data_IF_123790476354
#
_entry.id   IF_123790476354
#
_cell.length_a   1.000
_cell.length_b   1.000
_cell.length_c   1.000
_cell.angle_alpha   90.00
_cell.angle_beta   90.00
_cell.angle_gamma   90.00
#
_symmetry.space_group_name_H-M   'P 1'
#
loop_
_entity.id
_entity.type
_entity.pdbx_description
1 polymer ?
#
# COMPACT_ATOMS: atom_id res chain seq x y z
N UNK A 1 27.75 27.14 0.92
CA UNK A 1 26.52 27.60 0.46
C UNK A 1 25.46 25.96 0.39
N UNK A 2 24.70 26.02 1.50
CA UNK A 2 23.87 24.55 1.86
C UNK A 2 22.80 24.90 0.96
N UNK A 3 22.21 24.10 -0.27
CA UNK A 3 21.37 24.48 -0.57
C UNK A 3 19.71 23.95 0.03
N UNK A 4 19.37 24.67 0.64
CA UNK A 4 17.78 24.84 0.74
C UNK A 4 17.01 24.24 0.31
N UNK A 5 16.92 22.76 -0.27
CA UNK A 5 16.21 22.33 -1.44
C UNK A 5 14.42 23.12 -0.46
N UNK A 6 13.66 23.28 -1.13
CA UNK A 6 12.78 23.94 -0.20
C UNK A 6 11.65 22.01 -0.32
N UNK A 7 11.55 21.50 0.71
CA UNK A 7 10.53 20.58 1.06
C UNK A 7 9.27 20.82 0.33
N UNK A 8 9.23 20.59 -1.06
CA UNK A 8 8.07 20.84 -1.83
C UNK A 8 6.81 20.08 -1.14
N UNK A 9 5.88 20.24 -0.63
CA UNK A 9 4.92 19.44 -0.20
C UNK A 9 4.01 18.14 -1.30
N UNK A 10 5.14 17.82 -1.98
CA UNK A 10 4.85 16.80 -3.76
C UNK A 10 5.93 15.61 -3.16
N UNK A 11 6.50 15.42 -2.41
CA UNK A 11 7.12 13.70 -2.02
C UNK A 11 5.43 13.20 -2.25
N UNK A 12 5.08 12.28 -3.48
CA UNK A 12 4.15 11.57 -3.33
C UNK A 12 4.55 10.30 -2.79
N UNK A 13 4.11 9.69 -1.79
CA UNK A 13 4.44 8.71 -1.04
C UNK A 13 2.79 7.84 -1.48
N UNK A 14 3.34 7.08 -2.13
CA UNK A 14 2.38 6.02 -1.83
C UNK A 14 3.16 5.01 -0.59
N UNK A 15 1.91 4.68 0.00
CA UNK A 15 2.34 4.17 1.05
C UNK A 15 3.11 4.22 2.25
N UNK A 16 3.84 5.67 2.20
CA UNK A 16 4.86 5.96 3.46
C UNK A 16 6.48 5.82 2.41
N UNK A 17 6.73 5.31 0.95
CA UNK A 17 7.44 5.65 0.39
C UNK A 17 7.76 6.04 -0.77
N UNK A 18 8.93 6.67 -1.34
CA UNK A 18 9.10 8.10 -2.66
C UNK A 18 8.95 6.83 -3.47
N UNK A 19 7.97 6.58 -4.49
CA UNK A 19 7.88 6.11 -5.81
C UNK A 19 8.65 6.37 -7.06
N UNK A 20 9.99 7.62 -6.56
CA UNK A 20 10.27 8.17 -7.71
C UNK A 20 11.34 7.33 -8.08
N UNK A 21 11.51 7.40 -10.19
CA UNK A 21 10.94 7.82 -10.73
C UNK A 21 9.99 7.10 -11.31
N UNK A 22 9.71 6.52 -10.72
CA UNK A 22 7.63 5.60 -11.86
C UNK A 22 6.67 6.66 -11.83
N UNK A 23 6.77 7.77 -12.45
CA UNK A 23 5.96 9.05 -13.38
C UNK A 23 5.54 8.57 -14.12
N UNK A 24 4.31 8.92 -14.64
CA UNK A 24 2.99 8.89 -13.66
C UNK A 24 2.24 8.15 -13.67
N UNK A 25 2.30 6.41 -13.56
CA UNK A 25 1.03 5.93 -13.31
C UNK A 25 1.56 5.41 -11.83
N UNK A 26 2.57 5.85 -10.92
CA UNK A 26 2.71 4.80 -9.90
C UNK A 26 1.37 4.94 -8.43
N UNK A 27 1.48 6.42 -8.62
CA UNK A 27 0.02 6.93 -7.93
C UNK A 27 -1.33 6.52 -8.41
N UNK A 28 -1.27 6.39 -9.34
CA UNK A 28 -2.80 6.16 -10.10
C UNK A 28 -3.00 4.45 -10.22
N UNK A 29 -2.18 3.78 -9.71
CA UNK A 29 -1.77 2.14 -9.80
C UNK A 29 -3.17 1.40 -8.49
N UNK A 30 -3.37 2.65 -7.30
CA UNK A 30 -4.39 1.55 -6.60
C UNK A 30 -5.95 1.88 -7.54
N UNK A 31 -5.71 3.25 -7.99
CA UNK A 31 -7.07 3.57 -8.42
C UNK A 31 -7.45 3.01 -9.61
N UNK A 32 -6.46 2.10 -10.65
CA UNK A 32 -6.34 1.74 -11.29
C UNK A 32 -7.17 0.40 -11.26
N UNK A 33 -6.67 -0.23 -9.79
CA UNK A 33 -6.55 -1.62 -9.73
C UNK A 33 -8.07 -1.58 -9.16
N UNK A 34 -9.02 -0.49 -8.78
CA UNK A 34 -9.84 -0.42 -8.06
C UNK A 34 -10.68 -0.27 -9.26
N UNK A 35 -10.61 0.76 -10.11
CA UNK A 35 -11.64 0.24 -11.38
C UNK A 35 -11.58 -0.49 -12.35
N UNK A 36 -10.57 -1.67 -12.44
CA UNK A 36 -10.72 -2.43 -12.95
C UNK A 36 -11.14 -3.91 -12.01
N UNK A 37 -11.42 -3.55 -10.75
CA UNK A 37 -12.33 -4.71 -10.00
C UNK A 37 -13.31 -4.23 -10.29
N UNK A 38 -14.00 -2.90 -10.75
CA UNK A 38 -15.01 -2.56 -10.29
C UNK A 38 -15.48 -3.26 -11.77
N UNK A 39 -14.90 -2.78 -12.92
CA UNK A 39 -15.31 -3.21 -14.21
C UNK A 39 -15.55 -5.00 -14.65
N UNK A 40 -14.44 -5.48 -13.61
CA UNK A 40 -14.60 -7.11 -13.20
C UNK A 40 -15.81 -7.80 -12.79
N UNK A 41 -16.43 -6.98 -11.94
CA UNK A 41 -17.79 -7.16 -11.43
C UNK A 41 -18.42 -6.88 -12.41
N UNK A 42 -18.87 -6.58 -13.46
CA UNK A 42 -19.82 -6.65 -14.51
C UNK A 42 -21.19 -5.90 -13.83
N UNK A 43 -21.58 -5.46 -12.56
CA UNK A 43 -22.55 -5.00 -12.63
C UNK A 43 -22.65 -3.12 -12.18
N UNK A 44 -21.45 -2.38 -13.42
CA UNK A 44 -21.63 -1.45 -13.35
C UNK A 44 -22.95 -0.89 -14.31
N UNK A 45 -23.63 0.19 -13.95
CA UNK A 45 -24.49 1.06 -14.46
C UNK A 45 -24.50 2.74 -14.64
N UNK A 46 -24.93 3.08 -15.68
CA UNK A 46 -24.36 4.26 -15.77
C UNK A 46 -25.39 5.16 -15.15
N UNK A 47 -25.70 4.69 -13.52
CA UNK A 47 -26.78 5.55 -12.59
C UNK A 47 -26.14 6.73 -11.76
N UNK A 48 -26.86 7.71 -11.40
CA UNK A 48 -25.69 8.37 -10.19
C UNK A 48 -25.66 7.73 -8.98
N UNK A 49 -26.33 6.77 -8.64
CA UNK A 49 -26.24 6.06 -7.12
C UNK A 49 -24.43 5.26 -7.52
N UNK A 50 -24.38 4.06 -8.76
CA UNK A 50 -23.22 3.97 -9.32
C UNK A 50 -22.12 4.87 -9.25
N UNK A 51 -22.30 6.08 -9.84
CA UNK A 51 -21.43 7.12 -9.93
C UNK A 51 -20.62 7.32 -8.42
N UNK A 52 -21.58 7.88 -7.60
CA UNK A 52 -21.11 8.15 -5.89
C UNK A 52 -20.96 7.01 -5.56
N UNK A 53 -20.87 5.55 -5.88
CA UNK A 53 -20.23 4.68 -4.90
C UNK A 53 -19.05 4.34 -5.44
N UNK A 54 -18.57 4.74 -7.13
CA UNK A 54 -17.39 4.73 -7.48
C UNK A 54 -16.61 6.30 -6.87
N UNK A 55 -16.95 6.96 -6.39
CA UNK A 55 -16.33 8.27 -5.92
C UNK A 55 -15.79 7.57 -4.86
N UNK A 56 -16.94 7.40 -3.82
CA UNK A 56 -16.77 7.17 -2.50
C UNK A 56 -15.78 5.56 -2.33
N UNK A 57 -15.82 4.74 -3.74
CA UNK A 57 -14.55 3.82 -3.49
C UNK A 57 -13.35 4.15 -3.69
N UNK A 58 -13.08 5.03 -4.87
CA UNK A 58 -11.96 5.82 -5.36
C UNK A 58 -11.42 6.61 -3.93
N UNK A 59 -12.10 7.22 -3.40
CA UNK A 59 -11.69 8.26 -1.98
C UNK A 59 -11.35 7.21 -1.03
N UNK A 60 -12.18 6.21 -0.72
CA UNK A 60 -11.58 5.01 -0.09
C UNK A 60 -9.96 4.62 0.10
N UNK A 61 -9.95 3.87 -1.70
CA UNK A 61 -9.02 3.77 -1.62
C UNK A 61 -7.74 4.51 -1.95
N UNK A 62 -7.83 5.81 -2.32
CA UNK A 62 -6.87 6.69 -2.53
C UNK A 62 -6.17 7.31 -1.33
N UNK A 63 -6.77 8.36 -0.94
CA UNK A 63 -6.89 9.28 0.14
C UNK A 63 -6.78 8.60 1.37
N UNK A 64 -7.75 7.72 1.69
CA UNK A 64 -8.20 7.51 3.46
C UNK A 64 -7.29 6.19 3.78
N UNK A 65 -7.04 5.16 2.58
CA UNK A 65 -6.46 3.97 3.60
C UNK A 65 -4.97 4.51 2.92
N UNK A 66 -4.80 5.50 1.73
CA UNK A 66 -3.45 5.88 2.07
C UNK A 66 -3.04 6.75 2.91
N UNK A 67 -3.61 7.50 3.41
CA UNK A 67 -3.18 8.48 4.70
C UNK A 67 -2.81 7.19 5.95
N UNK A 68 -3.96 6.17 5.83
CA UNK A 68 -3.69 5.08 7.19
C UNK A 68 -2.92 4.92 6.95
N UNK A 69 -2.36 3.82 6.24
CA UNK A 69 -0.90 3.40 5.95
C UNK A 69 0.29 4.23 5.17
N UNK A 70 0.09 5.37 5.16
CA UNK A 70 1.36 6.51 5.68
C UNK A 70 1.73 7.17 7.03
N UNK A 71 0.46 7.16 7.67
CA UNK A 71 0.62 7.59 9.14
C UNK A 71 1.28 6.06 10.11
N UNK A 72 0.53 5.18 9.21
CA UNK A 72 0.98 4.07 9.59
C UNK A 72 2.44 3.13 9.88
N UNK A 73 3.46 3.63 8.47
CA UNK A 73 5.15 3.54 8.05
C UNK A 73 5.55 5.04 8.73
N UNK A 74 4.89 5.94 9.17
CA UNK A 74 5.89 7.41 9.92
C UNK A 74 5.90 6.38 11.56
N UNK A 75 4.66 5.55 11.93
CA UNK A 75 4.52 5.81 13.59
C UNK A 75 5.71 4.65 13.77
N UNK A 76 6.59 4.87 12.90
CA UNK A 76 8.11 3.79 13.24
C UNK A 76 9.05 4.48 14.18
N UNK A 77 8.19 5.68 15.17
CA UNK A 77 8.48 6.51 16.21
C UNK A 77 9.66 5.51 17.20
N UNK A 78 9.08 4.29 17.43
CA UNK A 78 9.92 3.33 18.43
C UNK A 78 11.43 3.29 18.29
N UNK A 79 11.78 3.47 16.82
CA UNK A 79 12.70 3.39 16.44
C UNK A 79 13.82 4.50 16.57
N UNK A 80 13.18 5.50 16.07
CA UNK A 80 13.96 6.93 16.78
C UNK A 80 14.29 7.38 17.68
N UNK A 81 13.07 7.06 18.66
CA UNK A 81 12.63 7.39 20.06
C UNK A 81 14.12 6.73 20.90
N UNK A 82 14.25 5.79 20.43
CA UNK A 82 15.27 4.73 20.77
C UNK A 82 16.93 4.59 20.62
N UNK A 83 16.90 5.31 19.32
CA UNK A 83 18.49 5.39 18.63
C UNK A 83 18.57 7.03 18.94
N UNK A 84 17.75 7.60 19.33
CA UNK A 84 17.96 9.49 20.10
C UNK A 84 19.03 8.65 21.16
N UNK A 85 20.50 9.39 21.85
CA UNK A 85 21.11 8.77 22.62
C UNK A 85 20.75 9.82 23.62
N UNK A 86 19.59 9.14 24.75
CA UNK A 86 19.45 10.23 25.93
C UNK A 86 20.44 11.23 25.91
N UNK A 87 20.61 12.79 26.13
CA UNK A 87 21.19 13.83 26.31
C UNK A 87 22.07 13.26 27.97
N UNK A 88 23.11 12.99 28.14
CA UNK A 88 23.40 12.50 29.15
C UNK A 88 23.18 13.68 30.43
N UNK A 89 23.07 15.19 30.16
CA UNK A 89 23.08 16.07 30.97
C UNK A 89 21.49 16.55 30.71
N UNK A 90 20.47 15.67 30.17
CA UNK A 90 19.51 15.39 30.68
C UNK A 90 18.85 14.93 31.49
N UNK A 91 19.66 14.60 32.51
CA UNK A 91 18.92 13.99 33.57
C UNK A 91 17.73 14.25 34.31
N UNK A 92 16.38 13.55 34.27
CA UNK A 92 15.51 14.44 34.35
C UNK A 92 15.42 14.41 36.55
N UNK A 93 15.46 15.93 36.75
CA UNK A 93 15.49 16.16 38.22
C UNK A 93 14.43 15.58 38.57
N UNK A 94 15.02 14.42 39.43
CA UNK A 94 13.56 13.66 40.41
C UNK A 94 12.93 14.59 41.17
N UNK A 95 11.80 15.01 41.10
CA UNK A 95 11.70 16.15 42.06
C UNK A 95 10.87 14.54 43.06
N UNK A 96 11.90 14.70 43.96
CA UNK A 96 11.60 13.63 45.25
C UNK A 96 10.24 13.88 45.60
N UNK A 97 8.93 13.11 45.82
CA UNK A 97 7.60 13.05 46.36
C UNK A 97 8.45 12.99 47.83
N UNK A 98 7.95 13.75 48.80
CA UNK A 98 8.35 13.53 50.00
C UNK A 98 7.94 12.79 51.06
N UNK A 99 7.19 11.96 50.23
CA UNK A 99 6.51 10.37 51.31
C UNK A 99 7.13 9.25 50.82
N UNK A 100 8.06 9.46 49.97
CA UNK A 100 8.34 8.31 49.22
C UNK A 100 9.56 7.59 49.63
N UNK A 101 10.16 6.25 50.41
CA UNK A 101 10.85 6.19 51.19
C UNK A 101 11.82 5.63 49.93
N UNK A 102 13.77 6.02 49.91
CA UNK A 102 14.00 5.91 48.71
C UNK A 102 13.83 3.92 48.94
N UNK A 103 13.65 3.27 47.46
CA UNK A 103 14.28 1.68 47.51
C UNK A 103 12.76 1.26 47.89
N UNK A 104 11.65 2.17 48.05
CA UNK A 104 10.83 1.62 48.73
C UNK A 104 9.62 1.22 47.45
N UNK A 105 8.98 0.06 47.00
CA UNK A 105 7.80 -0.20 46.05
C UNK A 105 7.06 1.06 45.47
N UNK A 106 7.11 1.81 46.22
CA UNK A 106 6.28 2.93 45.56
C UNK A 106 7.13 4.07 45.01
N UNK A 107 8.60 4.07 45.31
CA UNK A 107 9.18 4.69 44.54
C UNK A 107 9.76 4.33 43.19
N UNK A 108 10.23 3.18 43.39
CA UNK A 108 9.97 2.60 42.10
C UNK A 108 8.68 2.69 41.03
N UNK A 109 8.12 2.55 41.41
CA UNK A 109 6.88 2.86 40.84
C UNK A 109 6.54 4.61 40.50
N UNK A 110 6.59 5.21 41.29
CA UNK A 110 6.98 7.02 40.90
C UNK A 110 8.15 7.06 39.85
N UNK A 111 9.37 6.41 39.64
CA UNK A 111 10.12 6.53 38.77
C UNK A 111 9.87 6.02 37.57
N UNK A 112 9.07 5.07 37.51
CA UNK A 112 8.92 4.31 36.34
C UNK A 112 7.58 5.06 35.84
N UNK A 113 6.74 5.94 36.31
CA UNK A 113 5.66 6.74 36.20
C UNK A 113 6.00 7.99 35.64
N UNK A 114 7.49 8.72 36.16
CA UNK A 114 7.96 9.69 35.63
C UNK A 114 8.85 9.54 34.56
N UNK A 115 9.29 8.44 34.24
CA UNK A 115 10.47 7.94 33.18
C UNK A 115 9.19 8.15 31.83
N UNK A 116 7.82 7.24 31.97
CA UNK A 116 6.66 6.84 31.34
C UNK A 116 5.93 8.51 31.03
N UNK A 117 6.47 9.71 31.93
CA UNK A 117 5.40 10.40 31.55
C UNK A 117 6.51 11.30 30.98
N UNK A 118 7.70 11.52 31.34
CA UNK A 118 9.19 12.31 30.72
C UNK A 118 9.19 11.64 29.51
N UNK A 119 8.98 10.66 29.18
CA UNK A 119 9.00 9.80 27.43
C UNK A 119 7.66 10.59 26.52
N UNK A 120 6.47 10.50 27.46
CA UNK A 120 5.27 10.91 26.38
C UNK A 120 5.03 12.34 26.30
N UNK A 121 5.69 12.98 27.18
CA UNK A 121 6.16 14.49 26.92
C UNK A 121 6.81 15.36 25.84
N UNK A 122 7.59 14.01 25.56
CA UNK A 122 9.17 14.27 24.22
C UNK A 122 8.24 13.65 23.07
N UNK A 123 7.34 12.84 23.09
CA UNK A 123 6.53 11.97 22.16
C UNK A 123 5.42 13.03 21.82
N UNK A 124 4.55 13.21 22.75
CA UNK A 124 3.57 13.86 22.34
C UNK A 124 3.17 15.03 21.54
N UNK A 125 4.38 16.41 21.62
CA UNK A 125 4.54 17.27 20.22
C UNK A 125 4.51 16.78 19.17
N UNK A 126 5.18 15.68 19.10
CA UNK A 126 5.91 14.89 17.45
C UNK A 126 4.31 14.27 17.25
N UNK A 127 3.46 13.33 17.98
CA UNK A 127 2.83 12.25 17.71
C UNK A 127 1.13 12.88 17.58
N UNK A 128 0.93 14.01 17.91
CA UNK A 128 -0.50 14.69 17.97
C UNK A 128 -1.13 15.06 16.68
N UNK A 129 -0.48 15.40 15.70
CA UNK A 129 -1.01 15.35 13.98
C UNK A 129 -0.97 14.18 13.66
N UNK A 130 0.31 13.31 13.43
CA UNK A 130 -0.63 12.14 12.69
C UNK A 130 -1.19 11.03 13.52
N UNK A 131 -1.52 11.00 14.89
CA UNK A 131 -2.48 10.40 15.65
C UNK A 131 -3.56 10.73 15.21
N UNK A 132 -4.18 12.31 14.74
CA UNK A 132 -5.38 12.52 14.87
C UNK A 132 -5.74 12.25 13.25
N UNK A 133 -4.32 12.65 12.56
CA UNK A 133 -4.43 11.79 11.51
C UNK A 133 -5.29 10.39 10.88
N UNK A 134 -4.67 9.67 11.25
CA UNK A 134 -4.40 8.27 11.88
C UNK A 134 -6.19 7.85 12.50
N UNK A 135 -6.33 8.64 13.41
CA UNK A 135 -8.02 8.08 13.79
C UNK A 135 -8.43 8.66 12.77
N UNK A 136 -8.94 9.77 12.15
CA UNK A 136 -9.37 11.00 11.55
C UNK A 136 -9.66 9.70 10.39
N UNK A 137 -8.60 9.61 9.55
CA UNK A 137 -8.73 8.36 8.13
C UNK A 137 -9.39 7.64 8.47
N UNK A 138 -8.99 6.53 10.01
CA UNK A 138 -9.76 5.16 9.89
C UNK A 138 -10.96 5.31 10.12
N UNK A 139 -11.73 5.83 11.06
CA UNK A 139 -12.73 6.25 10.97
C UNK A 139 -13.75 6.46 9.67
N UNK A 140 -13.11 7.92 9.33
CA UNK A 140 -13.69 7.81 7.60
C UNK A 140 -14.05 6.63 7.10
N UNK A 141 -12.60 6.14 7.10
CA UNK A 141 -12.45 4.86 5.71
C UNK A 141 -13.22 4.08 6.27
N UNK A 142 -13.58 3.46 7.61
CA UNK A 142 -14.66 2.44 7.93
C UNK A 142 -16.08 3.09 7.89
N UNK A 143 -16.28 4.23 7.92
CA UNK A 143 -17.80 4.96 7.33
C UNK A 143 -18.07 4.95 5.99
N UNK A 144 -17.02 5.16 5.53
CA UNK A 144 -16.92 4.82 3.76
C UNK A 144 -17.22 3.57 3.12
N UNK A 145 -16.49 2.85 4.32
CA UNK A 145 -16.40 1.36 3.49
C UNK A 145 -18.02 0.44 4.07
N UNK A 146 -18.52 0.78 4.92
CA UNK A 146 -19.47 0.47 5.56
C UNK A 146 -20.71 0.96 4.77
N UNK A 147 -20.82 2.24 3.79
CA UNK A 147 -21.71 2.48 3.02
C UNK A 147 -21.79 1.86 1.75
N UNK A 148 -20.39 1.55 0.88
CA UNK A 148 -20.09 0.79 0.40
C UNK A 148 -20.75 -1.02 0.49
N UNK A 149 -20.80 -1.27 1.67
CA UNK A 149 -21.69 -2.53 1.86
C UNK A 149 -20.46 -3.63 2.87
N UNK A 150 -21.13 -4.29 3.22
CA UNK A 150 -20.73 -5.74 4.18
C UNK A 150 -19.04 -6.12 3.71
N UNK A 151 -18.97 -6.07 2.56
CA UNK A 151 -18.08 -6.99 1.95
C UNK A 151 -16.82 -5.77 2.17
N UNK A 152 -17.12 -4.84 1.86
CA UNK A 152 -16.47 -3.19 1.20
C UNK A 152 -15.94 -2.83 2.65
N UNK A 153 -16.42 -3.30 3.85
CA UNK A 153 -16.42 -2.77 5.32
C UNK A 153 -14.80 -3.93 5.96
N UNK A 154 -15.47 -5.45 5.22
CA UNK A 154 -14.23 -6.36 5.84
C UNK A 154 -13.11 -6.25 4.91
N UNK A 155 -13.30 -5.94 4.28
CA UNK A 155 -11.83 -5.46 3.35
C UNK A 155 -10.95 -3.94 4.09
N UNK A 156 -11.80 -3.16 3.80
CA UNK A 156 -11.15 -2.23 4.67
C UNK A 156 -10.65 -2.33 5.77
N UNK A 157 -11.99 -3.05 6.93
CA UNK A 157 -11.14 -3.61 8.18
C UNK A 157 -9.42 -4.33 7.77
N UNK A 158 -9.70 -5.06 6.92
CA UNK A 158 -8.39 -6.02 6.58
C UNK A 158 -7.52 -5.33 6.14
N UNK A 159 -7.74 -4.29 5.46
CA UNK A 159 -6.12 -3.42 4.82
C UNK A 159 -5.61 -2.43 5.92
N UNK A 160 -6.80 -1.83 6.93
CA UNK A 160 -6.33 -1.22 8.57
C UNK A 160 -5.57 -2.17 8.69
N UNK A 161 -5.91 -3.08 9.32
CA UNK A 161 -5.46 -3.94 10.45
C UNK A 161 -4.02 -4.41 9.81
N UNK A 162 -3.80 -4.74 8.17
CA UNK A 162 -2.26 -5.18 7.79
C UNK A 162 -1.31 -3.54 8.13
N UNK A 163 -2.15 -2.51 7.77
CA UNK A 163 -1.37 -1.23 7.56
C UNK A 163 -0.93 -0.41 8.76
N UNK A 164 -1.59 -0.95 10.29
CA UNK A 164 -1.71 -1.27 11.51
C UNK A 164 -0.34 -1.92 11.72
N UNK A 165 -0.80 -3.20 11.55
CA UNK A 165 0.48 -4.52 12.12
C UNK A 165 1.65 -3.95 11.20
N UNK A 166 1.16 -3.57 9.87
CA UNK A 166 2.95 -3.46 9.71
C UNK A 166 3.71 -2.32 9.78
N UNK A 167 2.73 -1.24 10.77
CA UNK A 167 3.61 0.24 11.33
C UNK A 167 3.92 -0.34 12.69
N UNK A 168 3.23 -1.06 13.25
CA UNK A 168 3.72 -1.65 14.73
C UNK A 168 4.51 -2.58 14.71
N UNK A 169 4.90 -3.12 14.09
CA UNK A 169 5.44 -4.65 13.80
C UNK A 169 7.27 -4.20 13.95
N UNK A 170 7.67 -4.61 14.61
CA UNK A 170 9.04 -3.99 15.29
C UNK A 170 10.48 -4.69 14.38
N UNK A 171 9.42 -6.15 13.58
CA UNK A 171 10.76 -6.80 13.20
C UNK A 171 10.24 -7.02 11.58
N UNK A 172 10.94 -7.16 10.23
CA UNK A 172 10.63 -7.60 9.52
C UNK A 172 9.66 -7.38 8.56
N UNK A 173 8.37 -6.83 8.60
CA UNK A 173 7.41 -7.09 8.12
C UNK A 173 7.60 -5.47 7.63
N UNK A 174 7.45 -4.65 8.40
CA UNK A 174 7.54 -3.06 7.55
C UNK A 174 8.72 -3.16 6.13
N UNK A 175 9.43 -4.06 6.31
CA UNK A 175 10.14 -3.90 5.14
C UNK A 175 10.21 -4.87 3.95
N UNK A 176 8.77 -5.78 3.98
CA UNK A 176 8.39 -6.56 2.80
C UNK A 176 8.25 -6.11 1.86
N UNK A 177 8.10 -6.09 0.51
CA UNK A 177 7.55 -5.14 -0.45
C UNK A 177 6.21 -5.77 -0.71
N UNK A 178 5.82 -7.09 -0.12
CA UNK A 178 4.34 -7.97 -0.86
C UNK A 178 3.72 -7.07 0.12
N UNK A 179 3.71 -6.57 1.25
CA UNK A 179 2.76 -6.16 2.12
C UNK A 179 2.85 -4.46 1.46
N UNK A 180 3.98 -3.61 1.35
CA UNK A 180 3.93 -2.30 0.78
C UNK A 180 3.32 -2.35 -0.83
N UNK A 181 3.49 -2.94 -1.53
CA UNK A 181 3.08 -3.09 -2.62
C UNK A 181 1.92 -3.49 -3.49
N UNK A 182 2.23 -5.13 -2.87
CA UNK A 182 1.30 -5.73 -3.51
C UNK A 182 0.14 -5.82 -2.63
N UNK A 183 -0.36 -5.94 -1.67
CA UNK A 183 -1.39 -5.95 -0.67
C UNK A 183 -1.92 -4.73 -0.93
N UNK A 184 -2.08 -3.31 -0.81
CA UNK A 184 -2.56 -2.09 -1.52
C UNK A 184 -3.37 -2.71 -2.47
N UNK A 185 -2.61 -2.69 -3.39
CA UNK A 185 -3.33 -3.21 -5.43
C UNK A 185 -4.18 -3.96 -5.01
N UNK A 186 -3.87 -5.19 -4.47
CA UNK A 186 -5.20 -6.48 -3.73
C UNK A 186 -6.13 -5.86 -3.67
N UNK A 187 -6.16 -5.26 -1.90
CA UNK A 187 -7.36 -4.72 -1.79
C UNK A 187 -7.78 -3.63 -2.41
N UNK A 188 -7.35 -2.77 -3.17
CA UNK A 188 -8.03 -1.69 -3.88
C UNK A 188 -8.78 -2.88 -5.24
N UNK A 189 -8.38 -3.58 -6.07
CA UNK A 189 -8.82 -4.16 -6.58
C UNK A 189 -9.89 -5.01 -5.68
N UNK A 190 -10.17 -6.14 -5.14
CA UNK A 190 -11.03 -7.06 -4.29
C UNK A 190 -12.45 -5.65 -3.72
N UNK A 191 -11.73 -4.30 -3.57
CA UNK A 191 -12.77 -3.18 -3.25
C UNK A 191 -13.52 -2.80 -3.86
N UNK A 192 -12.80 -2.51 -5.48
CA UNK A 192 -13.53 -2.38 -6.46
C UNK A 192 -14.90 -3.27 -6.88
N UNK A 193 -14.53 -4.72 -6.98
CA UNK A 193 -15.31 -5.33 -6.89
C UNK A 193 -16.15 -5.50 -6.00
N UNK A 194 -16.19 -5.51 -4.70
CA UNK A 194 -16.79 -5.48 -3.64
C UNK A 194 -18.18 -5.12 -3.32
N UNK A 195 -17.69 -3.26 -3.81
CA UNK A 195 -18.52 -2.13 -4.25
C UNK A 195 -19.91 -2.44 -5.50
N UNK A 196 -19.88 -3.59 -5.81
CA UNK A 196 -20.44 -3.53 -7.29
C UNK A 196 -21.67 -5.07 -6.96
N UNK A 197 -20.90 -6.30 -6.90
CA UNK A 197 -21.05 -7.60 -6.59
C UNK A 197 -20.10 -8.36 -5.56
N UNK A 198 -20.71 -9.38 -5.62
CA UNK A 198 -20.26 -10.48 -4.55
C UNK A 198 -19.02 -10.97 -5.01
N UNK A 199 -17.55 -10.87 -4.52
CA UNK A 199 -16.18 -11.30 -5.03
C UNK A 199 -16.77 -12.85 -5.24
N UNK A 200 -16.29 -13.05 -6.91
CA UNK A 200 -15.73 -14.10 -7.25
C UNK A 200 -14.65 -14.75 -7.58
N UNK A 201 -14.49 -15.68 -6.91
CA UNK A 201 -13.23 -15.84 -6.78
C UNK A 201 -11.79 -16.15 -7.93
N UNK A 202 -12.58 -15.88 -9.36
CA UNK A 202 -11.98 -15.74 -10.46
C UNK A 202 -10.93 -14.29 -10.64
N UNK A 203 -11.88 -13.59 -10.45
CA UNK A 203 -11.77 -12.03 -10.02
C UNK A 203 -10.65 -11.57 -9.10
N UNK A 204 -11.01 -12.23 -8.04
CA UNK A 204 -9.83 -12.07 -6.75
C UNK A 204 -8.25 -12.69 -6.94
N UNK A 205 -8.50 -13.70 -7.61
CA UNK A 205 -7.33 -14.34 -8.34
C UNK A 205 -6.46 -13.80 -9.36
N UNK A 206 -7.19 -13.09 -10.58
CA UNK A 206 -6.48 -11.99 -11.38
C UNK A 206 -6.48 -10.81 -10.50
N UNK A 207 -6.60 -10.32 -9.31
CA UNK A 207 -6.02 -9.59 -8.97
C UNK A 207 -5.04 -9.30 -8.24
N UNK A 208 -4.90 -10.66 -7.71
CA UNK A 208 -4.05 -11.16 -7.17
C UNK A 208 -2.47 -11.69 -7.85
N UNK A 209 -2.88 -11.97 -9.34
CA UNK A 209 -2.00 -12.66 -10.21
C UNK A 209 -1.45 -10.52 -10.43
N UNK A 210 -2.38 -10.03 -10.97
CA UNK A 210 -1.51 -8.26 -10.92
C UNK A 210 -0.75 -7.51 -9.95
N UNK A 211 -1.19 -7.92 -8.33
CA UNK A 211 -0.69 -7.25 -7.42
C UNK A 211 0.61 -8.23 -7.08
N UNK A 212 0.97 -9.25 -7.71
CA UNK A 212 2.23 -10.22 -8.08
C UNK A 212 3.13 -9.53 -9.07
N UNK A 213 2.48 -9.27 -10.42
CA UNK A 213 3.42 -8.80 -11.08
C UNK A 213 3.82 -7.30 -10.87
N UNK A 214 3.08 -6.24 -10.64
CA UNK A 214 3.63 -4.97 -9.49
C UNK A 214 4.55 -5.17 -8.34
N UNK A 215 5.10 -6.39 -7.79
CA UNK A 215 5.77 -6.85 -6.85
C UNK A 215 6.99 -7.36 -7.50
N UNK A 216 7.06 -7.61 -8.62
CA UNK A 216 8.28 -8.27 -9.46
C UNK A 216 8.96 -6.63 -9.91
N UNK A 217 7.99 -6.04 -10.25
CA UNK A 217 8.51 -4.69 -10.80
C UNK A 217 9.70 -4.26 -10.01
N UNK A 218 8.88 -3.95 -8.27
CA UNK A 218 9.24 -3.38 -7.22
C UNK A 218 10.76 -4.21 -6.78
N UNK A 219 10.99 -5.30 -7.47
CA UNK A 219 11.91 -6.31 -6.97
C UNK A 219 12.79 -6.37 -8.11
N UNK A 220 12.83 -5.85 -8.99
CA UNK A 220 13.58 -5.20 -10.40
C UNK A 220 14.24 -4.17 -10.04
N UNK A 221 13.47 -3.02 -9.79
CA UNK A 221 14.27 -2.08 -9.53
C UNK A 221 15.32 -2.17 -8.71
N UNK A 222 15.50 -2.95 -7.22
CA UNK A 222 16.16 -3.38 -6.82
C UNK A 222 17.53 -3.90 -6.58
N UNK A 223 18.70 -3.35 -7.37
CA UNK A 223 19.83 -3.89 -7.74
C UNK A 223 20.40 -5.00 -6.91
N UNK A 224 20.15 -5.19 -5.69
CA UNK A 224 20.85 -6.12 -4.93
C UNK A 224 20.38 -7.94 -5.26
N UNK A 225 18.92 -7.30 -6.13
CA UNK A 225 18.27 -8.86 -6.30
C UNK A 225 18.64 -9.35 -7.21
N UNK A 226 18.79 -10.63 -7.67
CA UNK A 226 19.57 -11.32 -9.36
C UNK A 226 18.04 -11.20 -10.37
N UNK A 227 18.40 -10.64 -11.30
CA UNK A 227 17.34 -10.28 -12.17
C UNK A 227 16.62 -11.39 -12.64
N UNK A 228 16.74 -12.77 -12.71
CA UNK A 228 15.75 -13.73 -12.77
C UNK A 228 14.98 -14.25 -11.77
N UNK A 229 15.06 -13.86 -10.53
CA UNK A 229 14.06 -13.77 -9.48
C UNK A 229 13.48 -12.57 -10.18
N UNK A 230 13.49 -11.42 -10.06
CA UNK A 230 12.92 -10.75 -10.74
C UNK A 230 11.86 -11.14 -11.62
N UNK A 231 12.50 -10.96 -12.86
CA UNK A 231 11.78 -11.58 -13.69
C UNK A 231 10.66 -12.49 -13.32
N UNK A 232 11.12 -13.53 -12.46
CA UNK A 232 9.83 -14.66 -12.38
C UNK A 232 8.71 -14.30 -11.70
N UNK A 233 9.18 -13.35 -10.68
CA UNK A 233 7.56 -12.69 -10.59
C UNK A 233 6.98 -11.92 -11.20
N UNK A 234 7.39 -12.01 -12.19
CA UNK A 234 6.60 -10.93 -13.51
C UNK A 234 5.86 -11.91 -14.15
N UNK A 235 6.75 -12.71 -14.83
CA UNK A 235 6.43 -13.84 -16.05
C UNK A 235 5.65 -14.88 -15.50
N UNK A 236 5.36 -15.37 -13.94
CA UNK A 236 4.14 -16.53 -13.39
C UNK A 236 3.21 -16.19 -13.06
N UNK A 237 3.06 -14.76 -12.58
CA UNK A 237 1.78 -14.21 -11.96
C UNK A 237 1.25 -14.17 -13.55
N UNK A 238 1.80 -13.74 -14.51
CA UNK A 238 1.53 -12.68 -15.80
C UNK A 238 0.77 -14.19 -16.53
N UNK A 239 1.54 -15.20 -16.67
CA UNK A 239 0.89 -16.56 -17.27
C UNK A 239 -0.13 -17.03 -16.50
N UNK A 240 -0.12 -17.12 -15.20
CA UNK A 240 -1.32 -17.78 -14.42
C UNK A 240 -2.38 -16.54 -14.46
N UNK A 241 -2.44 -15.26 -14.87
CA UNK A 241 -3.53 -14.09 -15.24
C UNK A 241 -3.88 -15.12 -16.29
N UNK A 242 -3.42 -15.59 -17.80
CA UNK A 242 -3.44 -15.63 -18.86
C UNK A 242 -4.26 -16.95 -18.94
N UNK A 243 -3.72 -17.85 -18.07
CA UNK A 243 -4.46 -19.37 -17.72
C UNK A 243 -5.98 -19.31 -17.54
N UNK A 244 -5.90 -18.17 -16.50
CA UNK A 244 -7.08 -18.17 -15.80
C UNK A 244 -7.93 -17.37 -16.88
N UNK A 245 -7.51 -16.98 -17.63
CA UNK A 245 -8.72 -16.19 -19.06
C UNK A 245 -8.85 -17.44 -19.67
N UNK A 246 -7.98 -18.37 -19.60
CA UNK A 246 -8.43 -19.28 -21.08
C UNK A 246 -9.38 -19.96 -20.14
N UNK A 247 -9.09 -20.25 -19.35
CA UNK A 247 -10.56 -21.26 -18.34
C UNK A 247 -11.77 -20.95 -18.23
N UNK A 248 -12.10 -19.10 -18.21
CA UNK A 248 -12.96 -18.63 -18.36
C UNK A 248 -13.25 -18.88 -19.97
N UNK A 249 -12.89 -19.10 -21.15
CA UNK A 249 -13.52 -19.50 -22.15
C UNK A 249 -13.07 -18.26 -23.26
N UNK A 250 -12.17 -16.94 -22.58
CA UNK A 250 -11.37 -15.85 -23.81
C UNK A 250 -10.67 -15.92 -24.05
N UNK A 251 -10.09 -17.46 -25.20
CA UNK A 251 -9.05 -17.31 -25.43
C UNK A 251 -8.38 -15.91 -26.64
N UNK A 252 -9.35 -14.96 -26.75
CA UNK A 252 -9.19 -13.73 -27.27
C UNK A 252 -7.90 -12.49 -26.68
N UNK A 253 -8.98 -12.44 -25.38
CA UNK A 253 -8.21 -11.83 -24.86
C UNK A 253 -7.01 -12.41 -23.96
N UNK A 254 -7.21 -13.20 -23.45
CA UNK A 254 -5.84 -14.34 -23.12
C UNK A 254 -4.83 -14.19 -24.00
N UNK A 255 -5.26 -14.42 -25.47
CA UNK A 255 -3.66 -14.17 -26.32
C UNK A 255 -3.26 -12.62 -26.40
N UNK A 256 -4.13 -11.40 -26.56
CA UNK A 256 -3.71 -10.37 -26.15
C UNK A 256 -2.71 -10.08 -25.10
N UNK A 257 -3.34 -10.78 -23.65
CA UNK A 257 -2.99 -10.14 -22.73
C UNK A 257 -1.41 -11.57 -22.45
N UNK A 258 -1.25 -12.42 -23.28
CA UNK A 258 -0.33 -13.05 -23.62
C UNK A 258 0.82 -12.30 -24.21
N UNK A 259 0.40 -11.60 -25.10
CA UNK A 259 1.08 -10.77 -26.25
C UNK A 259 1.67 -9.57 -25.80
N UNK A 260 0.95 -9.16 -24.47
CA UNK A 260 1.48 -7.77 -23.74
C UNK A 260 2.82 -8.43 -23.28
N UNK A 261 2.47 -9.25 -22.51
CA UNK A 261 3.19 -9.90 -21.42
C UNK A 261 4.57 -10.32 -22.23
N UNK A 262 4.67 -11.06 -23.15
CA UNK A 262 5.68 -11.28 -24.45
C UNK A 262 6.91 -10.04 -24.51
N UNK A 263 5.87 -9.03 -25.09
CA UNK A 263 6.61 -7.96 -25.44
C UNK A 263 7.51 -7.39 -23.99
N UNK A 264 6.90 -7.51 -23.01
CA UNK A 264 8.00 -7.40 -21.70
C UNK A 264 9.03 -7.50 -21.51
N UNK A 265 9.46 -9.16 -21.78
CA UNK A 265 10.63 -10.17 -22.43
C UNK A 265 11.51 -9.34 -22.92
N UNK A 266 10.72 -8.81 -24.12
CA UNK A 266 11.85 -8.34 -25.33
C UNK A 266 11.98 -6.81 -24.72
N UNK A 267 11.92 -6.12 -24.02
CA UNK A 267 12.26 -5.28 -23.47
C UNK A 267 13.49 -5.27 -22.36
N UNK A 268 13.37 -6.44 -21.58
CA UNK A 268 14.70 -6.56 -20.88
C UNK A 268 15.93 -6.44 -20.83
N UNK A 269 16.54 -6.50 -22.10
CA UNK A 269 18.14 -5.87 -22.78
C UNK A 269 17.76 -4.55 -22.29
N UNK A 270 16.56 -3.77 -22.32
CA UNK A 270 17.30 -2.45 -21.93
C UNK A 270 17.45 -2.04 -20.45
N UNK A 271 17.61 -3.00 -19.32
CA UNK A 271 17.88 -3.00 -18.16
C UNK A 271 18.81 -3.48 -18.24
N UNK A 272 19.78 -3.86 -18.90
CA UNK A 272 21.60 -4.06 -18.81
C UNK A 272 22.47 -2.27 -19.77
N UNK A 273 21.27 -1.20 -19.93
CA UNK A 273 21.47 -0.45 -20.47
C UNK A 273 21.50 0.76 -19.40
N UNK A 274 22.62 2.03 -19.58
CA UNK A 274 22.52 2.89 -18.76
C UNK A 274 21.59 3.85 -19.32
N UNK A 275 20.40 4.29 -18.16
CA UNK A 275 19.54 5.08 -18.61
C UNK A 275 18.37 4.43 -18.84
N UNK A 276 18.54 3.00 -19.85
CA UNK A 276 17.30 1.86 -19.88
C UNK A 276 15.95 2.02 -19.22
N UNK A 277 16.79 1.98 -18.38
CA UNK A 277 15.62 1.66 -16.61
C UNK A 277 14.50 2.17 -16.80
N UNK A 278 14.76 3.41 -16.60
CA UNK A 278 13.28 4.35 -17.15
C UNK A 278 12.54 4.30 -17.87
N UNK A 279 12.86 4.15 -19.07
CA UNK A 279 12.47 3.57 -20.64
C UNK A 279 11.37 2.49 -20.02
N UNK A 280 12.22 0.82 -20.01
CA UNK A 280 11.70 -0.40 -19.24
C UNK A 280 10.15 -0.14 -18.26
N UNK A 281 10.27 0.92 -17.75
CA UNK A 281 9.70 0.97 -16.49
C UNK A 281 8.23 1.95 -16.63
N UNK A 282 8.87 2.88 -18.18
CA UNK A 282 7.51 3.13 -18.26
C UNK A 282 6.72 3.01 -19.47
N UNK A 283 7.49 1.92 -19.67
CA UNK A 283 6.71 1.08 -21.50
C UNK A 283 5.86 -0.29 -20.21
N UNK A 284 6.27 -0.92 -19.24
CA UNK A 284 6.02 -1.66 -18.80
C UNK A 284 4.51 -1.32 -18.28
N UNK A 285 4.42 0.43 -17.58
CA UNK A 285 3.07 0.99 -16.55
C UNK A 285 1.92 0.28 -17.65
N UNK A 286 2.44 1.08 -19.09
CA UNK A 286 1.11 1.31 -19.73
C UNK A 286 0.58 -0.01 -20.31
N UNK A 287 1.74 -0.72 -20.76
CA UNK A 287 1.40 -2.47 -21.12
C UNK A 287 0.70 -2.95 -19.82
N UNK A 288 0.79 -2.98 -18.70
CA UNK A 288 0.33 -3.60 -17.39
C UNK A 288 -1.06 -2.94 -17.32
N UNK A 289 -1.12 -1.46 -17.42
CA UNK A 289 -2.49 -1.19 -17.05
C UNK A 289 -3.61 -1.30 -18.33
N UNK A 290 -3.31 -1.91 -19.41
CA UNK A 290 -3.88 -1.96 -20.57
C UNK A 290 -4.33 -3.87 -20.24
N UNK A 291 -3.24 -4.39 -19.69
CA UNK A 291 -3.76 -5.80 -19.55
C UNK A 291 -4.38 -5.89 -18.14
N UNK A 292 -4.57 -5.12 -17.24
CA UNK A 292 -5.13 -4.94 -15.68
C UNK A 292 -6.97 -4.66 -16.46
N UNK A 293 -6.99 -4.17 -17.35
CA UNK A 293 -8.40 -3.79 -17.74
C UNK A 293 -9.14 -4.39 -19.31
N UNK A 294 -8.34 -4.77 -19.82
CA UNK A 294 -8.39 -6.04 -20.73
C UNK A 294 -9.16 -7.76 -20.01
N UNK A 295 -7.81 -7.51 -19.12
CA UNK A 295 -8.64 -9.12 -18.30
C UNK A 295 -9.86 -8.98 -17.45
N UNK A 296 -9.94 -7.58 -16.50
CA UNK A 296 -10.93 -6.98 -15.95
C UNK A 296 -12.53 -6.89 -16.84
N UNK A 297 -12.23 -6.59 -17.66
CA UNK A 297 -13.26 -6.29 -19.00
C UNK A 297 -13.78 -7.84 -19.22
N UNK A 298 -12.44 -8.72 -19.31
CA UNK A 298 -13.03 -10.12 -20.04
C UNK A 298 -13.94 -10.77 -19.32
N UNK A 299 -13.82 -10.37 -17.32
CA UNK A 299 -13.94 -11.22 -16.06
C UNK A 299 -15.55 -10.59 -16.05
N UNK A 300 -16.20 -9.41 -16.20
CA UNK A 300 -17.12 -9.14 -16.27
C UNK A 300 -18.17 -9.39 -17.54
N UNK A 301 -17.65 -9.68 -18.62
CA UNK A 301 -18.24 -9.77 -19.62
C UNK A 301 -18.28 -11.49 -19.88
N UNK A 302 -17.98 -12.49 -18.78
CA UNK A 302 -18.22 -13.55 -19.09
C UNK A 302 -19.71 -14.12 -18.38
N UNK A 303 -20.31 -14.93 -20.10
CA UNK A 303 -21.70 -15.28 -20.34
C UNK A 303 -22.04 -16.25 -19.29
#
# INVERSE_FOLDING_TARGET
METNRPESLINEYLYGRPLYPATPLSWLAPFWSFLCGAAASAAWAWTGSHLLRLLLGLLLVGPLLGLAWAASARTRWQDEAMDDPADPTAQPSLVALPYTLPGSASHRLAETWLMARGWWQQVEPRLGKPLLQLVGSTIFALTVAAQLGRQSLALGLLALTVAYASGLARTRWASNRIVSVSFPLLTAWLLGHAAYDALDPASAFAGACFALVFYGAAVLKDSSEPLAVGLAWQVLPWAAATVTLMAIKQPLIAATVALLGTSQLLLVPLLEREGGHALYFRALQLQLAISMFLAASALGYAP
#
